data_IF_152393273776
#
_entry.id   IF_152393273776
#
_cell.length_a   1.000
_cell.length_b   1.000
_cell.length_c   1.000
_cell.angle_alpha   90.00
_cell.angle_beta   90.00
_cell.angle_gamma   90.00
#
_symmetry.space_group_name_H-M   'P 1'
#
loop_
_entity.id
_entity.type
_entity.pdbx_description
1 polymer ?
#
# COMPACT_ATOMS: atom_id res chain seq x y z
N UNK A 1 -23.65 -17.60 4.38
CA UNK A 1 -22.23 -17.68 4.45
C UNK A 1 -21.95 -16.24 3.68
N UNK A 2 -21.19 -14.93 4.35
CA UNK A 2 -20.93 -14.18 3.26
C UNK A 2 -20.25 -14.59 2.07
N UNK A 3 -20.84 -14.41 0.82
CA UNK A 3 -19.69 -14.64 0.18
C UNK A 3 -18.78 -13.73 -0.47
N UNK A 4 -17.30 -14.06 0.17
CA UNK A 4 -16.23 -13.42 0.14
C UNK A 4 -15.61 -13.63 -1.11
N UNK A 5 -15.77 -14.00 -1.97
CA UNK A 5 -15.26 -15.10 -2.96
C UNK A 5 -14.80 -14.44 -4.60
N UNK A 6 -15.94 -12.90 -4.94
CA UNK A 6 -15.58 -12.83 -5.75
C UNK A 6 -15.08 -11.50 -6.10
N UNK A 7 -14.70 -10.82 -5.01
CA UNK A 7 -14.16 -10.03 -5.08
C UNK A 7 -12.64 -9.26 -3.86
N UNK A 8 -11.30 -10.46 -4.36
CA UNK A 8 -10.02 -10.44 -3.08
C UNK A 8 -9.98 -9.15 -2.66
N UNK A 9 -10.31 -8.01 -2.85
CA UNK A 9 -9.87 -6.88 -2.38
C UNK A 9 -11.05 -5.85 -1.40
N UNK A 10 -11.86 -6.81 0.01
CA UNK A 10 -12.64 -6.07 0.18
C UNK A 10 -12.49 -5.42 1.37
N UNK A 11 -13.07 -3.92 1.16
CA UNK A 11 -12.76 -2.90 2.78
C UNK A 11 -14.01 -3.48 3.63
N UNK A 12 -13.43 -3.25 5.07
CA UNK A 12 -14.32 -3.71 6.08
C UNK A 12 -15.56 -2.75 6.01
N UNK A 13 -15.40 -1.06 5.11
CA UNK A 13 -16.43 -0.48 5.24
C UNK A 13 -17.47 -0.48 3.80
N UNK A 14 -17.48 -1.38 3.04
CA UNK A 14 -18.05 -2.01 2.10
C UNK A 14 -18.93 -3.13 2.58
N UNK A 15 -18.00 -3.76 3.06
CA UNK A 15 -18.92 -5.05 3.61
C UNK A 15 -19.88 -4.44 4.74
N UNK A 16 -19.73 -3.75 5.79
CA UNK A 16 -20.39 -2.98 6.60
C UNK A 16 -21.39 -2.71 5.88
N UNK A 17 -21.81 -1.83 4.91
CA UNK A 17 -22.68 -1.08 3.82
C UNK A 17 -23.73 -2.09 3.23
N UNK A 18 -22.86 -2.91 2.59
CA UNK A 18 -23.46 -4.39 1.92
C UNK A 18 -23.94 -5.34 2.69
N UNK A 19 -24.06 -5.31 3.60
CA UNK A 19 -24.68 -6.27 4.47
C UNK A 19 -24.79 -5.54 5.85
N UNK A 20 -25.47 -4.28 5.71
CA UNK A 20 -26.06 -3.69 6.54
C UNK A 20 -25.68 -3.73 7.97
N UNK A 21 -24.44 -4.26 8.26
CA UNK A 21 -24.04 -4.59 9.40
C UNK A 21 -23.00 -3.79 10.37
N UNK A 22 -22.84 -3.26 11.69
CA UNK A 22 -21.78 -3.01 12.22
C UNK A 22 -20.19 -2.95 12.14
N UNK A 23 -19.22 -2.20 11.76
CA UNK A 23 -17.93 -2.83 11.61
C UNK A 23 -17.29 -3.49 12.21
N UNK A 24 -17.86 -3.50 13.71
CA UNK A 24 -17.59 -4.16 14.89
C UNK A 24 -17.95 -5.95 14.19
N UNK A 25 -18.97 -5.69 14.03
CA UNK A 25 -19.60 -7.13 13.89
C UNK A 25 -19.24 -7.44 12.34
N UNK A 26 -18.47 -7.07 11.25
CA UNK A 26 -17.81 -7.71 10.33
C UNK A 26 -16.57 -8.50 10.76
N UNK A 27 -15.98 -7.29 11.55
CA UNK A 27 -14.32 -7.38 12.29
C UNK A 27 -14.55 -8.97 12.82
N UNK A 28 -15.57 -8.79 14.05
CA UNK A 28 -15.81 -10.49 14.67
C UNK A 28 -16.15 -11.31 13.69
N UNK A 29 -16.73 -11.42 12.57
CA UNK A 29 -16.72 -12.31 11.41
C UNK A 29 -15.58 -13.01 10.93
N UNK A 30 -14.75 -11.76 10.13
CA UNK A 30 -13.90 -12.07 9.78
C UNK A 30 -12.76 -12.56 10.44
N UNK A 31 -12.39 -12.38 11.94
CA UNK A 31 -11.82 -12.91 12.73
C UNK A 31 -11.80 -14.36 13.23
N UNK A 32 -13.04 -14.64 13.08
CA UNK A 32 -13.63 -15.95 13.58
C UNK A 32 -13.43 -16.85 12.11
N UNK A 33 -13.86 -16.41 10.58
CA UNK A 33 -13.44 -16.74 9.81
C UNK A 33 -11.82 -16.69 9.45
N UNK A 34 -10.90 -16.88 10.12
CA UNK A 34 -9.26 -16.54 10.22
C UNK A 34 -9.37 -15.72 8.98
N UNK A 35 -9.30 -14.30 8.63
CA UNK A 35 -9.63 -13.59 7.89
C UNK A 35 -7.94 -12.61 8.88
N UNK A 36 -7.29 -12.29 7.69
CA UNK A 36 -6.08 -11.13 8.43
C UNK A 36 -6.29 -10.00 7.62
N UNK A 37 -6.20 -9.08 7.91
CA UNK A 37 -5.72 -7.27 7.53
C UNK A 37 -4.36 -7.11 7.19
N UNK A 38 -4.98 -7.14 5.62
CA UNK A 38 -3.39 -6.56 4.96
C UNK A 38 -3.74 -5.30 4.22
N UNK A 39 -1.99 -4.56 4.21
CA UNK A 39 -2.00 -3.53 3.45
C UNK A 39 -1.93 -3.00 2.49
N UNK A 40 -3.01 -2.47 1.61
CA UNK A 40 -3.07 -2.14 -0.10
C UNK A 40 -1.40 -1.06 -0.52
N UNK A 41 -1.10 -2.10 -1.02
CA UNK A 41 0.14 -1.70 -1.63
C UNK A 41 0.10 -1.59 -3.26
N UNK A 42 -0.23 0.25 -3.69
CA UNK A 42 -0.44 0.66 -4.70
C UNK A 42 1.22 1.13 -5.23
N UNK A 43 1.89 0.18 -6.14
CA UNK A 43 2.54 0.16 -6.64
C UNK A 43 2.78 1.22 -7.79
N UNK A 44 3.29 2.20 -8.06
CA UNK A 44 3.27 2.79 -9.71
C UNK A 44 3.93 1.65 -10.51
N UNK A 45 3.20 1.46 -11.66
CA UNK A 45 3.45 0.20 -12.59
C UNK A 45 4.97 0.91 -13.35
N UNK A 46 5.66 0.16 -13.49
CA UNK A 46 6.68 -0.05 -14.06
C UNK A 46 6.40 0.13 -15.61
N UNK A 47 7.30 0.91 -16.47
CA UNK A 47 7.81 0.71 -17.96
C UNK A 47 8.70 -0.39 -17.76
N UNK A 48 8.89 -0.53 -19.31
CA UNK A 48 10.38 -1.52 -19.62
C UNK A 48 11.61 -0.61 -19.32
N UNK A 49 11.52 0.42 -20.13
CA UNK A 49 12.63 1.54 -19.84
C UNK A 49 13.04 1.99 -18.70
N UNK A 50 11.84 1.66 -17.16
CA UNK A 50 11.91 2.17 -16.08
C UNK A 50 13.31 1.58 -15.03
N UNK A 51 13.21 -0.34 -15.94
CA UNK A 51 14.51 -0.75 -15.22
C UNK A 51 16.11 0.00 -15.41
N UNK A 52 16.33 0.02 -16.64
CA UNK A 52 17.11 0.72 -16.72
C UNK A 52 17.84 1.79 -16.11
N UNK A 53 17.32 3.03 -16.48
CA UNK A 53 17.02 4.15 -15.64
C UNK A 53 17.22 4.08 -13.80
N UNK A 54 16.11 2.78 -13.75
CA UNK A 54 16.86 2.97 -12.20
C UNK A 54 17.88 2.33 -11.91
N UNK A 55 18.71 1.40 -12.68
CA UNK A 55 20.36 0.98 -12.87
C UNK A 55 21.27 1.83 -12.77
N UNK A 56 21.14 2.45 -14.18
CA UNK A 56 21.65 3.90 -14.55
C UNK A 56 22.14 4.94 -13.36
N UNK A 57 20.52 4.92 -12.48
CA UNK A 57 20.76 6.14 -11.10
C UNK A 57 21.44 5.04 -10.11
N UNK A 58 21.31 4.06 -9.91
CA UNK A 58 21.94 3.31 -8.80
C UNK A 58 23.43 3.56 -9.25
N UNK A 59 24.07 2.83 -10.05
CA UNK A 59 25.65 3.34 -11.07
C UNK A 59 25.86 4.54 -10.69
N UNK A 60 25.46 5.66 -11.50
CA UNK A 60 26.01 7.02 -11.18
C UNK A 60 25.99 7.23 -9.93
N UNK A 61 24.72 7.21 -8.81
CA UNK A 61 25.21 7.42 -7.18
C UNK A 61 25.98 6.70 -6.79
N UNK A 62 26.00 5.58 -6.96
CA UNK A 62 27.54 4.75 -6.44
C UNK A 62 28.94 5.44 -6.77
N UNK A 63 29.09 5.78 -8.36
CA UNK A 63 30.17 6.37 -8.27
C UNK A 63 30.58 7.85 -7.73
N UNK A 64 29.16 8.85 -7.71
CA UNK A 64 29.21 9.73 -7.01
C UNK A 64 29.93 9.58 -5.33
N UNK A 65 29.48 8.83 -5.03
CA UNK A 65 29.78 8.47 -3.05
C UNK A 65 30.82 7.97 -3.17
N UNK A 66 31.60 7.39 -4.24
CA UNK A 66 32.81 6.58 -3.99
C UNK A 66 34.05 7.83 -4.44
N UNK A 67 33.80 8.54 -5.35
CA UNK A 67 34.13 9.63 -5.35
C UNK A 67 34.61 10.79 -4.23
N UNK A 68 33.43 10.45 -3.81
CA UNK A 68 33.27 11.76 -2.51
C UNK A 68 32.08 11.36 -1.16
N UNK A 69 33.46 10.56 0.28
CA UNK A 69 32.31 10.59 1.14
C UNK A 69 31.43 11.37 1.69
N UNK A 70 31.60 12.26 1.53
CA UNK A 70 30.52 13.55 1.91
C UNK A 70 29.25 13.18 0.95
N UNK A 71 29.79 13.27 -0.02
CA UNK A 71 28.11 13.75 -1.06
C UNK A 71 26.89 13.51 -0.50
N UNK A 72 26.91 12.12 0.04
CA UNK A 72 25.43 12.44 0.36
C UNK A 72 24.58 13.11 2.18
N UNK A 73 25.75 13.52 2.45
CA UNK A 73 26.01 14.83 3.47
C UNK A 73 25.20 16.45 2.97
N UNK A 74 25.22 16.62 1.72
CA UNK A 74 24.70 17.34 0.68
C UNK A 74 23.87 17.29 0.14
N UNK A 75 23.17 16.22 -0.52
CA UNK A 75 21.77 15.65 -1.06
C UNK A 75 20.78 16.11 0.37
N UNK A 76 20.02 16.83 -0.48
CA UNK A 76 18.17 16.90 0.74
C UNK A 76 17.28 16.45 -0.28
N UNK A 77 16.39 15.41 0.53
CA UNK A 77 15.71 15.10 -0.44
C UNK A 77 14.47 15.31 0.51
N UNK A 78 13.41 16.65 -0.51
CA UNK A 78 12.21 16.44 -0.30
C UNK A 78 10.79 15.93 -0.90
N UNK A 79 9.76 15.60 -0.38
CA UNK A 79 8.63 15.09 -0.65
C UNK A 79 7.53 16.22 -0.54
N UNK A 80 6.47 15.82 -1.68
CA UNK A 80 5.03 16.71 -1.64
C UNK A 80 4.17 15.57 -1.11
N UNK A 81 2.96 15.32 -0.15
CA UNK A 81 2.21 14.52 -0.03
C UNK A 81 0.88 15.79 -0.22
N UNK A 82 -0.36 15.29 -0.78
CA UNK A 82 -1.62 15.92 -1.09
C UNK A 82 -2.14 15.19 0.05
N UNK A 83 -2.83 16.20 1.00
CA UNK A 83 -3.83 16.09 2.45
C UNK A 83 -5.23 16.59 1.83
N UNK A 84 -6.47 15.77 1.49
CA UNK A 84 -7.59 16.40 1.28
C UNK A 84 -8.68 16.39 2.89
N UNK A 85 -9.31 17.77 3.09
CA UNK A 85 -10.04 18.14 3.98
C UNK A 85 -11.56 17.55 4.36
N UNK A 86 -11.89 16.96 2.75
CA UNK A 86 -13.25 16.31 2.31
C UNK A 86 -13.71 14.62 3.09
N UNK A 87 -12.66 14.35 3.98
CA UNK A 87 -12.98 12.94 4.39
C UNK A 87 -12.64 11.73 3.49
N UNK A 88 -12.01 11.78 2.04
CA UNK A 88 -11.42 10.88 1.31
C UNK A 88 -10.86 10.11 2.52
N UNK A 89 -10.84 8.71 1.97
CA UNK A 89 -10.07 7.86 2.52
C UNK A 89 -8.92 8.23 2.79
N UNK A 90 -7.85 8.00 3.97
CA UNK A 90 -6.37 8.03 3.66
C UNK A 90 -6.10 6.69 3.50
N UNK A 91 -5.25 6.85 2.28
CA UNK A 91 -5.06 5.35 1.74
C UNK A 91 -3.85 4.38 2.64
N UNK A 92 -3.19 5.23 3.86
CA UNK A 92 -2.91 4.27 4.65
C UNK A 92 -3.80 4.05 5.79
N UNK A 93 -5.08 4.10 5.87
CA UNK A 93 -5.93 3.16 6.44
C UNK A 93 -6.68 2.34 5.95
N UNK A 94 -6.81 2.06 4.52
CA UNK A 94 -7.25 1.15 3.64
C UNK A 94 -6.42 -0.58 4.20
N UNK A 95 -7.42 -1.23 4.57
CA UNK A 95 -6.79 -2.89 4.80
C UNK A 95 -8.10 -3.48 4.06
N UNK A 96 -7.63 -4.36 3.05
CA UNK A 96 -8.45 -5.40 2.61
C UNK A 96 -8.29 -6.59 4.02
N UNK A 97 -9.04 -7.98 3.56
CA UNK A 97 -8.82 -8.95 4.79
C UNK A 97 -8.97 -10.04 3.61
N UNK A 98 -8.05 -10.78 4.15
CA UNK A 98 -7.91 -12.29 3.13
C UNK A 98 -7.50 -13.11 4.04
N UNK A 99 -7.84 -14.73 3.74
CA UNK A 99 -7.64 -16.00 4.54
C UNK A 99 -6.10 -16.59 3.86
N UNK A 100 -5.76 -15.84 3.00
CA UNK A 100 -4.45 -16.06 2.70
C UNK A 100 -3.81 -15.47 2.21
N UNK A 101 -2.11 -15.58 2.45
CA UNK A 101 -1.23 -14.36 2.70
C UNK A 101 -0.74 -13.92 1.16
N UNK A 102 -1.38 -12.62 0.53
CA UNK A 102 -1.29 -12.17 -0.66
C UNK A 102 0.46 -12.32 -1.23
N UNK A 103 1.10 -11.92 -0.64
CA UNK A 103 2.63 -12.00 -0.68
C UNK A 103 3.45 -13.44 -0.53
#
# INVERSE_FOLDING_TARGET
>A
MLNIVETPKILVQQLALNHNMSRGSIQKIMKREKYHPYKIHLLQELSEDDFDRRIEFCETMMHRINQDGNFINRVLFSDESTFCLNGHVNRHNCRYWSDRNPH
#
